data_IF_696497097969
#
_entry.id   IF_696497097969
#
_cell.length_a   1.000
_cell.length_b   1.000
_cell.length_c   1.000
_cell.angle_alpha   90.00
_cell.angle_beta   90.00
_cell.angle_gamma   90.00
#
_symmetry.space_group_name_H-M   'P 1'
#
loop_
_entity.id
_entity.type
_entity.pdbx_description
1 polymer ?
#
# COMPACT_ATOMS: atom_id res chain seq x y z
N UNK A 1 6.05 -5.80 -11.26
CA UNK A 1 6.54 -6.71 -11.88
C UNK A 1 7.47 -7.27 -11.11
N UNK A 2 7.58 -8.50 -10.93
CA UNK A 2 8.36 -9.98 -10.66
C UNK A 2 7.64 -10.50 -9.19
N UNK A 3 6.40 -9.95 -8.94
CA UNK A 3 5.40 -10.58 -7.75
C UNK A 3 4.94 -11.86 -8.55
N UNK A 4 5.60 -12.83 -8.35
CA UNK A 4 5.44 -14.12 -9.12
C UNK A 4 5.16 -15.15 -7.82
N UNK A 5 5.72 -14.73 -7.06
CA UNK A 5 4.90 -15.87 -5.35
C UNK A 5 4.39 -15.04 -4.53
N UNK A 6 3.93 -15.10 -3.29
CA UNK A 6 3.41 -14.52 -2.30
C UNK A 6 3.28 -16.00 -1.23
N UNK A 7 3.95 -15.74 -0.20
CA UNK A 7 4.31 -16.55 0.82
C UNK A 7 3.15 -16.70 2.12
N UNK A 8 2.59 -17.66 2.85
CA UNK A 8 2.14 -17.38 4.14
C UNK A 8 2.81 -18.11 5.14
N UNK A 9 2.02 -17.99 6.62
CA UNK A 9 2.47 -18.69 7.29
C UNK A 9 1.82 -19.51 7.77
N UNK A 10 2.43 -20.88 7.47
CA UNK A 10 1.58 -22.40 7.34
C UNK A 10 0.15 -22.62 8.31
N UNK A 11 0.82 -22.33 9.82
CA UNK A 11 0.48 -22.54 11.22
C UNK A 11 -1.19 -21.83 11.36
N UNK A 12 -1.33 -21.10 10.10
CA UNK A 12 -2.84 -20.06 10.43
C UNK A 12 -3.52 -20.50 9.61
N UNK A 13 -3.02 -21.63 8.47
CA UNK A 13 -3.82 -21.90 7.44
C UNK A 13 -4.34 -20.91 6.49
N UNK A 14 -5.70 -20.65 5.82
CA UNK A 14 -5.88 -19.79 4.73
C UNK A 14 -6.21 -18.43 5.00
N UNK A 15 -6.32 -18.65 6.71
CA UNK A 15 -6.99 -17.10 7.44
C UNK A 15 -5.75 -16.53 7.32
N UNK A 16 -4.68 -15.93 7.22
CA UNK A 16 -3.86 -15.14 7.21
C UNK A 16 -3.61 -14.31 6.02
N UNK A 17 -2.10 -13.61 6.26
CA UNK A 17 -1.65 -12.67 5.44
C UNK A 17 -0.54 -13.05 5.01
N UNK A 18 -0.70 -12.49 3.67
CA UNK A 18 0.77 -12.44 2.67
C UNK A 18 2.19 -11.75 3.28
N UNK A 19 2.51 -12.73 3.29
CA UNK A 19 4.53 -12.18 3.26
C UNK A 19 4.67 -11.08 2.55
N UNK A 20 5.01 -9.79 2.53
CA UNK A 20 5.56 -9.02 1.59
C UNK A 20 7.00 -9.18 1.39
N UNK A 21 8.01 -10.14 0.36
CA UNK A 21 9.01 -10.35 0.65
C UNK A 21 10.02 -10.09 -0.82
N UNK A 22 11.05 -10.08 -0.95
CA UNK A 22 12.18 -10.13 -2.42
C UNK A 22 11.42 -8.91 -2.87
N UNK A 23 11.81 -7.42 -2.31
CA UNK A 23 11.30 -6.18 -2.91
C UNK A 23 12.49 -5.34 -3.56
N UNK A 24 14.03 -6.79 -3.48
CA UNK A 24 14.96 -6.05 -4.19
C UNK A 24 14.96 -4.45 -5.74
N UNK A 25 13.87 -5.79 -6.93
CA UNK A 25 13.41 -4.94 -7.86
C UNK A 25 12.73 -3.68 -7.71
N UNK A 26 12.23 -3.25 -6.48
CA UNK A 26 11.40 -2.10 -6.84
C UNK A 26 12.70 -1.07 -6.62
N UNK A 27 11.58 0.09 -7.19
CA UNK A 27 12.70 1.49 -7.11
C UNK A 27 13.20 1.33 -8.24
N UNK A 28 13.23 0.73 -9.16
CA UNK A 28 14.66 1.01 -10.54
C UNK A 28 14.11 2.14 -11.60
N UNK A 29 13.11 2.74 -11.26
CA UNK A 29 12.48 3.92 -12.35
C UNK A 29 11.39 4.40 -12.07
N UNK A 30 11.75 5.95 -11.56
CA UNK A 30 10.60 6.98 -11.10
C UNK A 30 10.00 7.92 -12.31
N UNK A 31 10.85 7.46 -13.64
CA UNK A 31 10.27 8.01 -14.69
C UNK A 31 8.77 7.51 -15.23
N UNK A 32 8.71 6.73 -15.74
CA UNK A 32 7.80 5.60 -15.58
C UNK A 32 6.45 4.66 -14.95
N UNK A 33 5.50 4.93 -15.28
CA UNK A 33 4.42 4.27 -13.87
C UNK A 33 4.09 2.89 -14.67
N UNK A 34 4.07 1.72 -14.28
CA UNK A 34 4.07 0.75 -14.97
C UNK A 34 2.43 0.13 -14.84
N UNK A 35 1.69 0.45 -15.78
CA UNK A 35 0.23 -0.23 -14.98
C UNK A 35 -0.01 -0.85 -15.47
N UNK A 36 0.34 -1.84 -15.99
CA UNK A 36 0.16 -3.82 -15.52
C UNK A 36 0.52 -3.93 -14.28
N UNK A 37 0.74 -3.44 -13.40
CA UNK A 37 0.92 -4.03 -12.06
C UNK A 37 -0.39 -3.79 -11.17
N UNK A 38 -1.08 -2.67 -11.71
CA UNK A 38 -2.92 -2.25 -11.31
C UNK A 38 -3.68 -3.15 -12.28
N UNK A 39 -3.13 -3.92 -12.79
CA UNK A 39 -4.10 -4.71 -13.53
C UNK A 39 -5.11 -5.66 -12.36
N UNK A 40 -4.93 -6.45 -11.93
CA UNK A 40 -5.38 -6.94 -10.67
C UNK A 40 -6.44 -6.05 -10.08
N UNK A 41 -6.42 -5.23 -9.56
CA UNK A 41 -7.71 -3.70 -8.98
C UNK A 41 -8.17 -3.59 -10.16
N UNK A 42 -7.73 -3.64 -11.26
CA UNK A 42 -9.04 -2.96 -12.48
C UNK A 42 -9.59 -4.23 -12.49
N UNK A 43 -9.19 -4.98 -12.91
CA UNK A 43 -10.48 -6.76 -13.40
C UNK A 43 -10.89 -7.27 -12.04
N UNK A 44 -10.07 -7.12 -10.81
CA UNK A 44 -11.15 -7.65 -9.46
C UNK A 44 -12.51 -6.26 -8.77
N UNK A 45 -11.65 -5.08 -9.33
CA UNK A 45 -12.18 -3.87 -8.87
C UNK A 45 -12.99 -3.66 -7.02
N UNK A 46 -12.29 -4.38 -6.45
CA UNK A 46 -11.81 -4.91 -4.70
C UNK A 46 -10.86 -4.01 -4.35
N UNK A 47 -11.00 -3.25 -2.84
CA UNK A 47 -10.10 -3.12 -1.98
C UNK A 47 -10.80 -2.67 -0.70
N UNK A 48 -9.80 -3.19 0.44
CA UNK A 48 -10.04 -3.37 1.54
C UNK A 48 -10.66 -1.49 1.99
N UNK A 49 -11.39 -1.38 3.11
CA UNK A 49 -11.93 0.25 3.31
C UNK A 49 -10.73 0.23 4.06
N UNK A 50 -9.74 -0.18 5.43
CA UNK A 50 -8.66 -0.07 5.80
C UNK A 50 -7.82 0.75 4.35
N UNK A 51 -7.66 -0.08 3.41
CA UNK A 51 -6.72 0.62 2.69
C UNK A 51 -7.09 1.64 1.93
N UNK A 52 -8.55 1.81 1.87
CA UNK A 52 -8.44 3.26 1.15
C UNK A 52 -8.71 4.12 1.76
N UNK A 53 -9.01 4.11 3.00
CA UNK A 53 -8.61 5.16 3.60
C UNK A 53 -7.82 5.73 4.27
N UNK A 54 -6.41 5.12 4.55
CA UNK A 54 -5.19 5.53 4.58
C UNK A 54 -4.70 5.99 3.25
N UNK A 55 -4.76 5.31 2.26
CA UNK A 55 -4.05 5.71 0.46
C UNK A 55 -5.00 7.18 0.36
N UNK A 56 -6.61 7.69 1.04
CA UNK A 56 -6.50 8.62 0.75
C UNK A 56 -6.16 9.65 2.14
N UNK A 57 -6.10 9.32 3.00
CA UNK A 57 -5.50 10.12 4.24
C UNK A 57 -3.57 10.57 3.27
N UNK A 58 -3.23 10.25 2.71
CA UNK A 58 -1.45 9.88 2.23
C UNK A 58 -1.24 10.38 0.92
N UNK A 59 -3.15 10.87 0.19
CA UNK A 59 -2.74 11.85 -0.54
C UNK A 59 -3.08 13.10 -0.51
N UNK A 60 -3.24 13.50 0.89
CA UNK A 60 -3.49 14.97 1.40
C UNK A 60 -2.41 15.54 1.29
N UNK A 61 -2.36 17.11 1.55
CA UNK A 61 -0.87 17.98 1.45
C UNK A 61 -0.50 18.00 2.67
N UNK A 62 -0.90 17.61 4.01
CA UNK A 62 -0.49 17.12 5.17
C UNK A 62 0.11 16.27 5.29
N UNK A 63 -0.51 14.98 4.55
CA UNK A 63 0.09 13.29 5.09
C UNK A 63 0.88 13.40 3.70
N UNK A 64 1.15 13.47 3.08
CA UNK A 64 1.93 13.04 1.79
C UNK A 64 2.90 12.12 1.44
N UNK A 65 2.69 11.09 0.81
CA UNK A 65 3.26 10.04 0.67
C UNK A 65 4.85 10.09 1.05
N UNK A 66 5.53 10.96 0.24
CA UNK A 66 6.54 11.32 -0.19
C UNK A 66 6.74 11.77 1.12
N UNK A 67 6.58 12.77 1.26
CA UNK A 67 6.70 13.52 2.53
C UNK A 67 6.92 12.52 3.93
N UNK A 68 5.97 11.69 4.09
CA UNK A 68 5.94 10.33 5.25
C UNK A 68 7.14 9.50 5.18
N UNK A 69 7.31 9.00 3.76
CA UNK A 69 8.17 8.35 3.16
C UNK A 69 10.02 8.53 3.86
N UNK A 70 10.02 10.07 3.05
CA UNK A 70 11.34 10.99 3.70
C UNK A 70 11.57 10.68 4.86
N UNK A 71 10.46 11.09 5.81
CA UNK A 71 10.94 11.02 7.24
C UNK A 71 11.20 10.18 7.77
N UNK A 72 10.49 8.52 7.42
CA UNK A 72 10.60 7.51 7.83
C UNK A 72 12.20 7.17 7.61
N UNK A 73 12.29 7.27 6.39
CA UNK A 73 13.94 6.71 5.85
C UNK A 73 14.94 7.48 6.30
N UNK A 74 14.89 9.20 6.94
CA UNK A 74 16.02 9.65 7.58
C UNK A 74 16.13 8.87 9.10
N UNK A 75 15.02 7.80 9.74
CA UNK A 75 15.82 7.34 10.61
C UNK A 75 15.85 5.70 10.60
N UNK A 76 16.75 5.70 9.54
CA UNK A 76 17.33 4.63 9.64
C UNK A 76 18.96 4.84 9.37
N UNK A 77 19.23 4.13 10.74
CA UNK A 77 20.96 3.98 11.21
C UNK A 77 21.38 4.18 10.16
N UNK A 78 21.22 3.67 8.93
CA UNK A 78 22.50 3.93 7.89
C UNK A 78 22.06 4.93 7.50
N UNK A 79 21.36 6.24 7.36
CA UNK A 79 21.11 7.52 6.85
C UNK A 79 22.59 7.94 6.64
N UNK A 80 23.20 7.91 7.37
CA UNK A 80 24.50 9.20 7.43
C UNK A 80 25.60 8.42 7.00
N UNK A 81 25.32 7.21 6.05
CA UNK A 81 26.03 6.75 5.60
C UNK A 81 25.89 7.02 4.12
N UNK A 82 24.72 6.37 3.56
CA UNK A 82 23.81 5.74 2.22
C UNK A 82 22.69 6.79 1.94
N UNK A 83 22.32 7.62 2.78
CA UNK A 83 21.11 8.73 2.48
C UNK A 83 21.61 9.52 1.05
N UNK A 84 20.55 9.51 0.50
CA UNK A 84 19.25 9.54 0.39
C UNK A 84 18.75 8.14 0.02
N UNK A 85 18.60 7.40 0.76
CA UNK A 85 17.92 5.45 -0.03
C UNK A 85 17.34 5.66 -1.41
N UNK A 86 16.34 6.76 -1.42
CA UNK A 86 15.00 7.23 -2.23
C UNK A 86 15.67 8.05 -2.94
N UNK A 87 15.90 8.84 -4.16
CA UNK A 87 16.13 9.90 -4.69
C UNK A 87 14.41 10.87 -4.98
N UNK A 88 14.90 11.89 -5.04
CA UNK A 88 13.75 12.86 -4.65
C UNK A 88 12.64 12.81 -6.11
N UNK A 89 12.89 12.16 -7.34
CA UNK A 89 12.54 11.72 -8.28
C UNK A 89 11.09 10.43 -7.59
N UNK A 90 11.93 9.64 -7.07
CA UNK A 90 11.40 8.74 -6.52
C UNK A 90 10.31 8.66 -5.79
N UNK A 91 10.59 9.53 -4.78
CA UNK A 91 9.57 10.31 -3.67
C UNK A 91 8.63 10.65 -4.39
N UNK A 92 8.84 11.76 -5.12
CA UNK A 92 7.55 12.42 -5.86
C UNK A 92 7.02 11.49 -6.76
N UNK A 93 7.47 10.17 -7.39
CA UNK A 93 6.04 9.09 -8.33
C UNK A 93 5.90 8.53 -7.13
N UNK A 94 6.00 8.03 -6.21
CA UNK A 94 5.03 7.57 -4.87
C UNK A 94 3.71 8.48 -4.75
N UNK A 95 4.04 10.21 -4.93
CA UNK A 95 2.61 10.68 -4.91
C UNK A 95 2.02 9.88 -6.55
N UNK A 96 2.47 10.43 -7.43
CA UNK A 96 1.85 10.51 -8.63
C UNK A 96 1.43 8.78 -8.69
N UNK A 97 1.97 7.72 -8.70
CA UNK A 97 1.49 6.59 -8.17
C UNK A 97 0.25 6.09 -7.75
N UNK A 98 0.22 6.85 -6.23
CA UNK A 98 -0.96 7.02 -5.14
C UNK A 98 -2.16 7.13 -6.16
N UNK A 99 -2.14 8.33 -6.67
CA UNK A 99 -3.20 9.40 -7.37
C UNK A 99 -3.88 8.38 -8.48
N UNK A 100 -2.87 7.82 -9.23
CA UNK A 100 -3.03 6.52 -9.80
C UNK A 100 -4.12 5.29 -9.75
N UNK A 101 -3.44 5.16 -8.06
CA UNK A 101 -4.38 3.99 -7.55
C UNK A 101 -5.57 4.67 -7.24
N UNK A 102 -5.22 5.70 -6.67
CA UNK A 102 -6.67 6.75 -6.18
C UNK A 102 -7.85 6.61 -7.56
N UNK A 103 -7.47 6.85 -8.73
CA UNK A 103 -8.56 6.73 -9.76
C UNK A 103 -8.53 5.68 -10.70
N UNK A 104 -8.15 4.47 -10.35
CA UNK A 104 -8.84 2.74 -10.90
C UNK A 104 -9.67 2.75 -9.54
N UNK A 105 -9.41 3.36 -8.46
CA UNK A 105 -10.43 2.86 -7.09
C UNK A 105 -11.85 3.82 -7.67
N UNK A 106 -11.53 4.67 -7.86
CA UNK A 106 -12.86 5.89 -8.43
C UNK A 106 -13.71 5.12 -9.57
N UNK A 107 -12.71 4.96 -10.52
CA UNK A 107 -13.55 4.45 -11.96
C UNK A 107 -13.99 2.87 -11.65
N UNK A 108 -13.34 1.94 -10.94
CA UNK A 108 -14.64 1.01 -10.66
C UNK A 108 -15.54 1.30 -9.80
N UNK A 109 -15.49 2.38 -8.78
CA UNK A 109 -16.81 2.65 -8.00
C UNK A 109 -17.75 3.24 -8.69
N UNK A 110 -17.67 3.82 -10.01
CA UNK A 110 -18.44 4.25 -11.01
C UNK A 110 -19.07 3.09 -11.72
N UNK A 111 -18.56 2.22 -11.41
CA UNK A 111 -19.08 0.86 -12.49
C UNK A 111 -19.55 -0.05 -11.75
N UNK A 112 -19.05 -0.27 -10.72
CA UNK A 112 -19.18 -1.42 -9.54
C UNK A 112 -19.67 -0.55 -8.24
N UNK A 113 -21.27 -1.41 -7.77
CA UNK A 113 -21.37 -1.02 -6.30
C UNK A 113 -20.87 -1.70 -5.09
N UNK A 114 -20.45 -2.55 -5.35
CA UNK A 114 -19.50 -3.90 -3.67
C UNK A 114 -17.87 -3.24 -4.42
N UNK A 115 -17.45 -2.43 -4.74
CA UNK A 115 -15.60 -2.36 -4.23
C UNK A 115 -15.26 -1.83 -3.07
N UNK A 116 -15.92 -1.68 -1.95
CA UNK A 116 -15.02 -1.71 -1.43
C UNK A 116 -15.66 -2.72 0.21
N UNK A 117 -14.57 -3.56 0.17
CA UNK A 117 -14.65 -4.48 1.17
C UNK A 117 -15.05 -3.92 2.63
N UNK A 118 -15.64 -3.97 3.52
CA UNK A 118 -15.49 -3.56 4.99
C UNK A 118 -15.04 -4.40 5.91
N UNK A 119 -13.81 -4.23 6.28
CA UNK A 119 -12.66 -4.76 6.81
C UNK A 119 -12.47 -4.37 7.99
N UNK A 120 -13.00 -3.40 8.81
CA UNK A 120 -13.55 -2.95 9.90
C UNK A 120 -14.36 -2.90 11.10
N UNK A 121 -15.11 -3.85 10.11
CA UNK A 121 -16.03 -4.26 11.13
C UNK A 121 -16.22 -5.30 11.97
N UNK A 122 -16.22 -5.60 13.83
CA UNK A 122 -15.93 -6.45 14.34
C UNK A 122 -14.10 -6.41 15.02
N UNK A 123 -13.55 -5.19 15.27
CA UNK A 123 -12.86 -4.25 15.54
C UNK A 123 -12.98 -4.14 17.32
N UNK A 124 -13.95 -3.79 17.52
CA UNK A 124 -14.84 -3.45 18.81
C UNK A 124 -15.03 -4.17 19.55
N UNK A 125 -15.32 -5.21 19.23
CA UNK A 125 -16.15 -6.63 20.04
C UNK A 125 -14.73 -7.54 20.58
N UNK A 126 -13.51 -7.61 19.92
CA UNK A 126 -12.42 -8.68 20.08
C UNK A 126 -11.38 -8.20 21.15
N UNK A 127 -11.83 -6.63 21.22
CA UNK A 127 -11.18 -5.98 22.66
C UNK A 127 -11.59 -6.27 23.99
N UNK A 128 -12.34 -7.42 24.21
CA UNK A 128 -12.70 -7.19 26.05
C UNK A 128 -11.35 -8.35 26.15
N UNK A 129 -10.33 -7.70 27.08
CA UNK A 129 -9.59 -8.29 28.09
C UNK A 129 -10.13 -9.01 28.62
N UNK A 130 -9.80 -10.77 28.21
CA UNK A 130 -10.53 -11.62 29.37
C UNK A 130 -9.55 -11.37 30.56
N UNK A 131 -10.33 -10.78 31.65
CA UNK A 131 -10.12 -11.18 33.16
C UNK A 131 -9.54 -12.51 34.07
N UNK A 132 -8.11 -12.20 33.90
CA UNK A 132 -7.46 -13.12 34.86
C UNK A 132 -6.75 -14.71 34.53
#
# INVERSE_FOLDING_TARGET
MDRHHYETFEKFGNETFLLHLDNGRAFGRHSRDEPSILAPLQQCCRIHRSTLLRLRLLSLPGFRLSDVMRESLARDPLAGAVAPFLSEPHLSALDRRLAAVLQVVRTCQDQHGDVIHNDLEGYDEEHHPQPD
#
